data_IF_921931185676
#
_entry.id   IF_921931185676
#
_cell.length_a   1.000
_cell.length_b   1.000
_cell.length_c   1.000
_cell.angle_alpha   90.00
_cell.angle_beta   90.00
_cell.angle_gamma   90.00
#
_symmetry.space_group_name_H-M   'P 1'
#
loop_
_entity.id
_entity.type
_entity.pdbx_description
1 polymer ?
#
# COMPACT_ATOMS: atom_id res chain seq x y z
N UNK A 1 54.92 6.45 22.54
CA UNK A 1 54.44 5.00 22.19
C UNK A 1 53.30 5.36 21.38
N UNK A 2 53.42 4.91 20.20
CA UNK A 2 53.19 5.53 18.82
C UNK A 2 51.59 3.71 18.45
N UNK A 3 50.53 4.43 18.95
CA UNK A 3 49.36 3.27 18.27
C UNK A 3 49.38 3.19 16.82
N UNK A 4 50.03 2.30 16.20
CA UNK A 4 50.00 1.65 14.62
C UNK A 4 48.50 2.28 14.32
N UNK A 5 48.76 3.33 13.53
CA UNK A 5 47.36 3.56 12.65
C UNK A 5 46.46 2.85 12.42
N UNK A 6 47.10 1.53 11.85
CA UNK A 6 46.54 0.17 11.16
C UNK A 6 45.56 -0.39 12.00
N UNK A 7 45.48 0.09 13.35
CA UNK A 7 44.87 -0.67 14.65
C UNK A 7 43.62 0.56 14.64
N UNK A 8 44.00 1.89 14.89
CA UNK A 8 42.92 2.62 14.51
C UNK A 8 42.20 2.75 13.59
N UNK A 9 42.68 2.18 12.67
CA UNK A 9 41.59 2.38 11.36
C UNK A 9 40.76 0.91 11.44
N UNK A 10 41.10 0.32 11.83
CA UNK A 10 40.30 -1.05 11.90
C UNK A 10 38.95 -1.24 13.21
N UNK A 11 39.37 -0.12 14.49
CA UNK A 11 38.71 0.08 15.06
C UNK A 11 37.20 0.92 14.47
N UNK A 12 37.89 2.08 13.58
CA UNK A 12 37.06 2.91 13.07
C UNK A 12 36.21 2.18 11.79
N UNK A 13 36.56 1.63 11.04
CA UNK A 13 35.43 0.14 10.71
C UNK A 13 34.71 -1.07 11.06
N UNK A 14 34.92 -0.98 12.41
CA UNK A 14 34.53 -1.57 13.33
C UNK A 14 32.78 -1.16 13.60
N UNK A 15 33.17 0.17 14.07
CA UNK A 15 32.05 1.36 14.32
C UNK A 15 31.06 1.15 13.17
N UNK A 16 31.26 1.28 12.37
CA UNK A 16 30.69 1.56 10.90
C UNK A 16 29.40 0.44 10.76
N UNK A 17 30.36 -1.07 11.15
CA UNK A 17 29.13 -2.00 10.84
C UNK A 17 28.25 -2.03 11.85
N UNK A 18 27.89 -1.66 13.03
CA UNK A 18 27.30 -1.54 14.21
C UNK A 18 25.73 -0.52 13.77
N UNK A 19 25.74 -0.35 12.64
CA UNK A 19 24.20 0.52 12.40
C UNK A 19 23.02 -0.36 11.51
N UNK A 20 23.86 -1.45 11.22
CA UNK A 20 23.38 -2.25 10.11
C UNK A 20 21.30 -2.78 10.51
N UNK A 21 20.87 -2.47 11.90
CA UNK A 21 19.07 -2.20 11.75
C UNK A 21 19.05 -1.39 11.33
N UNK A 22 18.44 -1.75 9.73
CA UNK A 22 17.62 -0.67 8.76
C UNK A 22 16.33 0.08 9.22
N UNK A 23 16.59 0.97 9.54
CA UNK A 23 15.12 1.72 10.22
C UNK A 23 13.97 0.83 9.31
N UNK A 24 14.30 1.05 8.08
CA UNK A 24 13.13 0.19 6.85
C UNK A 24 12.62 -1.37 7.51
N UNK A 25 13.87 -2.09 7.70
CA UNK A 25 13.78 -3.71 8.21
C UNK A 25 12.26 -3.16 9.32
N UNK A 26 12.60 -2.83 10.28
CA UNK A 26 11.74 -2.66 11.61
C UNK A 26 10.42 -1.45 10.75
N UNK A 27 10.52 -0.84 9.73
CA UNK A 27 9.25 0.08 9.57
C UNK A 27 8.39 -1.25 8.23
N UNK A 28 9.08 -1.88 7.83
CA UNK A 28 8.55 -3.05 7.02
C UNK A 28 7.20 -3.91 7.51
N UNK A 29 8.21 -4.37 8.93
CA UNK A 29 7.88 -5.72 9.85
C UNK A 29 6.52 -4.91 10.45
N UNK A 30 5.36 -6.45 10.38
CA UNK A 30 4.19 -5.86 10.77
C UNK A 30 4.15 -5.47 12.66
N UNK A 31 3.22 -5.13 12.95
CA UNK A 31 3.36 -4.52 14.51
C UNK A 31 2.67 -5.37 15.48
N UNK A 32 3.58 -6.15 16.27
CA UNK A 32 2.64 -7.44 17.07
C UNK A 32 1.44 -6.38 17.89
N UNK A 33 1.11 -5.55 18.17
CA UNK A 33 0.13 -4.23 18.29
C UNK A 33 -0.46 -3.54 17.79
N UNK A 34 -1.72 -2.76 17.70
CA UNK A 34 -2.50 -1.76 17.23
C UNK A 34 -1.78 -1.06 17.21
N UNK A 35 -1.40 -0.64 15.56
CA UNK A 35 -0.09 0.89 15.81
C UNK A 35 -1.24 1.60 14.88
N UNK A 36 -2.38 2.54 16.38
CA UNK A 36 -3.10 3.76 15.33
C UNK A 36 -2.66 4.60 14.14
N UNK A 37 -1.07 5.14 14.25
CA UNK A 37 -0.62 6.13 13.56
C UNK A 37 -0.84 5.42 11.96
N UNK A 38 -0.51 4.06 12.02
CA UNK A 38 -0.14 3.08 10.60
C UNK A 38 -1.67 3.19 10.43
N UNK A 39 -2.20 2.58 11.29
CA UNK A 39 -3.51 2.41 10.34
C UNK A 39 -3.97 3.54 10.04
N UNK A 40 -4.43 4.71 10.39
CA UNK A 40 -5.11 6.07 10.20
C UNK A 40 -4.24 6.18 8.81
N UNK A 41 -3.14 6.02 8.48
CA UNK A 41 -2.41 5.92 7.35
C UNK A 41 -2.90 5.20 6.34
N UNK A 42 -3.39 3.68 6.81
CA UNK A 42 -3.86 3.57 5.98
C UNK A 42 -4.98 3.54 5.16
N UNK A 43 -6.17 3.79 6.24
CA UNK A 43 -7.84 4.48 6.01
C UNK A 43 -7.28 5.58 5.33
N UNK A 44 -6.74 6.76 5.51
CA UNK A 44 -6.46 8.02 5.08
C UNK A 44 -6.34 7.97 3.29
N UNK A 45 -5.16 6.94 3.64
CA UNK A 45 -4.37 6.68 1.92
C UNK A 45 -5.38 5.93 0.63
N UNK A 46 -5.72 4.99 1.42
CA UNK A 46 -7.36 4.08 0.78
C UNK A 46 -8.18 5.11 0.13
N UNK A 47 -9.30 5.63 1.54
CA UNK A 47 -9.75 6.55 1.42
C UNK A 47 -9.74 7.70 0.22
N UNK A 48 -8.77 8.51 0.24
CA UNK A 48 -8.24 9.48 -1.05
C UNK A 48 -8.15 8.72 -2.16
N UNK A 49 -7.00 7.57 -2.41
CA UNK A 49 -7.05 7.29 -3.72
C UNK A 49 -8.24 6.42 -4.24
N UNK A 50 -9.27 6.18 -3.44
CA UNK A 50 -10.60 5.67 -3.92
C UNK A 50 -11.36 6.86 -4.16
N UNK A 51 -11.33 7.64 -3.52
CA UNK A 51 -11.68 9.39 -4.06
C UNK A 51 -11.16 9.53 -5.11
N UNK A 52 -10.22 10.07 -5.01
CA UNK A 52 -9.60 10.62 -5.96
C UNK A 52 -9.93 9.48 -7.63
N UNK A 53 -9.67 8.41 -7.44
CA UNK A 53 -10.03 7.16 -8.47
C UNK A 53 -11.12 8.01 -8.86
N UNK A 54 -12.34 7.82 -8.37
CA UNK A 54 -13.22 7.70 -9.35
C UNK A 54 -13.81 8.80 -9.19
N UNK A 55 -13.69 9.99 -8.72
CA UNK A 55 -14.04 11.96 -9.28
C UNK A 55 -13.13 11.86 -10.77
N UNK A 56 -11.84 11.34 -10.35
CA UNK A 56 -10.61 11.68 -11.51
C UNK A 56 -11.43 10.31 -13.19
N UNK A 57 -11.66 9.70 -12.61
CA UNK A 57 -12.39 8.85 -13.83
C UNK A 57 -13.87 8.89 -14.49
N UNK A 58 -14.45 9.68 -13.20
CA UNK A 58 -15.82 10.38 -13.99
C UNK A 58 -15.49 11.48 -14.52
N UNK A 59 -14.51 12.52 -14.38
CA UNK A 59 -14.24 13.69 -15.34
C UNK A 59 -13.43 13.19 -16.64
N UNK A 60 -12.28 12.23 -16.98
CA UNK A 60 -11.52 11.99 -17.93
C UNK A 60 -12.67 11.09 -18.66
N UNK A 61 -13.76 10.34 -18.55
CA UNK A 61 -14.11 9.52 -18.79
C UNK A 61 -16.04 10.15 -19.55
N UNK A 62 -16.60 11.00 -18.30
CA UNK A 62 -17.78 11.20 -18.82
C UNK A 62 -17.92 12.85 -18.81
N UNK A 63 -16.77 13.73 -18.47
CA UNK A 63 -17.06 14.95 -18.90
C UNK A 63 -17.76 15.69 -19.49
N UNK A 64 -18.16 15.12 -20.89
CA UNK A 64 -18.66 15.30 -22.04
C UNK A 64 -19.68 15.02 -22.58
N UNK A 65 -20.20 14.46 -21.64
CA UNK A 65 -21.09 13.51 -22.12
C UNK A 65 -22.93 13.84 -20.85
N UNK A 66 -23.80 14.28 -21.26
CA UNK A 66 -25.03 14.50 -20.41
C UNK A 66 -25.01 13.15 -19.48
N UNK A 67 -25.33 13.48 -18.17
CA UNK A 67 -25.67 12.92 -16.40
C UNK A 67 -27.14 12.21 -17.29
N UNK A 68 -27.60 10.67 -16.89
CA UNK A 68 -28.74 10.13 -16.74
C UNK A 68 -29.29 10.29 -15.33
N UNK A 69 -30.83 9.92 -14.90
CA UNK A 69 -31.26 9.19 -13.62
C UNK A 69 -30.63 7.96 -13.57
N UNK A 70 -30.59 7.43 -12.69
CA UNK A 70 -30.30 6.12 -12.64
C UNK A 70 -31.53 4.83 -13.11
N UNK A 71 -30.87 4.36 -13.81
CA UNK A 71 -31.36 3.18 -14.24
C UNK A 71 -30.21 1.55 -14.47
N UNK A 72 -30.96 0.86 -14.84
CA UNK A 72 -29.69 -0.64 -15.10
C UNK A 72 -29.92 -0.98 -16.13
N UNK A 73 -28.89 -1.72 -16.73
CA UNK A 73 -28.51 -2.13 -18.09
C UNK A 73 -28.01 -3.84 -17.71
N UNK A 74 -28.48 -4.63 -18.70
CA UNK A 74 -27.91 -6.15 -19.17
C UNK A 74 -27.08 -5.70 -19.55
N UNK A 75 -25.16 -6.46 -18.88
CA UNK A 75 -24.18 -6.39 -20.09
C UNK A 75 -23.77 -7.33 -19.71
N UNK A 76 -24.75 -8.60 -19.41
CA UNK A 76 -24.32 -10.18 -19.26
C UNK A 76 -23.68 -10.47 -20.03
N UNK A 77 -24.36 -10.66 -21.50
CA UNK A 77 -23.69 -10.73 -22.99
C UNK A 77 -22.31 -9.98 -23.27
N UNK A 78 -21.84 -9.25 -22.80
CA UNK A 78 -20.78 -8.44 -23.34
C UNK A 78 -19.25 -9.08 -23.28
N UNK A 79 -18.56 -8.68 -24.28
CA UNK A 79 -17.37 -8.65 -24.12
C UNK A 79 -16.68 -10.84 -23.12
N UNK A 80 -17.79 -11.42 -23.50
CA UNK A 80 -16.94 -13.07 -23.21
C UNK A 80 -16.87 -13.14 -21.59
N UNK A 81 -17.30 -12.17 -21.02
CA UNK A 81 -17.43 -12.06 -19.21
C UNK A 81 -15.63 -11.39 -19.06
N UNK A 82 -15.16 -11.03 -19.83
CA UNK A 82 -13.77 -10.38 -20.04
C UNK A 82 -13.43 -9.38 -18.63
N UNK A 83 -14.94 -8.18 -18.88
CA UNK A 83 -14.84 -7.42 -17.71
C UNK A 83 -14.91 -7.92 -16.26
N UNK A 84 -16.07 -9.42 -16.29
CA UNK A 84 -16.80 -9.39 -14.97
C UNK A 84 -15.45 -10.13 -14.58
N UNK A 85 -14.77 -10.83 -14.86
CA UNK A 85 -12.95 -11.50 -14.37
C UNK A 85 -12.17 -10.81 -14.33
N UNK A 86 -11.58 -9.64 -15.11
CA UNK A 86 -11.21 -8.05 -14.51
C UNK A 86 -11.17 -8.07 -13.41
N UNK A 87 -12.45 -7.51 -13.00
CA UNK A 87 -13.41 -7.05 -12.22
C UNK A 87 -12.80 -7.81 -10.08
N UNK A 88 -13.34 -9.19 -10.64
CA UNK A 88 -13.21 -10.07 -9.85
C UNK A 88 -11.16 -10.26 -9.06
N UNK A 89 -10.28 -10.40 -10.05
CA UNK A 89 -9.16 -10.17 -10.21
C UNK A 89 -8.67 -9.46 -9.62
N UNK A 90 -8.94 -8.10 -10.22
CA UNK A 90 -8.32 -6.43 -9.36
C UNK A 90 -9.04 -6.24 -7.80
N UNK A 91 -10.33 -7.04 -8.11
CA UNK A 91 -10.67 -6.60 -6.21
C UNK A 91 -10.05 -7.63 -5.28
N UNK A 92 -9.53 -9.24 -6.03
CA UNK A 92 -8.85 -9.76 -4.95
C UNK A 92 -7.61 -9.62 -4.63
N UNK A 93 -6.73 -8.60 -5.52
CA UNK A 93 -5.54 -8.10 -5.20
C UNK A 93 -5.99 -7.13 -4.71
N UNK A 94 -6.80 -6.17 -4.51
CA UNK A 94 -6.82 -4.63 -4.00
C UNK A 94 -6.87 -5.41 -2.49
N UNK A 95 -8.25 -6.56 -2.71
CA UNK A 95 -8.42 -6.52 -1.26
C UNK A 95 -7.51 -7.15 -0.15
N UNK A 96 -6.72 -8.18 -0.91
CA UNK A 96 -5.34 -8.61 -0.81
C UNK A 96 -4.50 -7.95 0.06
N UNK A 97 -4.08 -6.75 -0.82
CA UNK A 97 -2.93 -5.68 -0.38
C UNK A 97 -3.57 -4.95 0.64
N UNK A 98 -4.44 -4.46 0.44
CA UNK A 98 -5.30 -3.58 1.99
C UNK A 98 -5.58 -4.53 3.13
N UNK A 99 -5.83 -6.10 3.30
CA UNK A 99 -5.52 -7.02 4.24
C UNK A 99 -3.63 -6.87 4.60
N UNK A 100 -2.88 -7.37 4.21
CA UNK A 100 -1.93 -6.96 4.49
C UNK A 100 -0.98 -5.86 4.61
N UNK A 101 -2.27 -4.57 4.15
CA UNK A 101 -1.52 -3.00 5.14
C UNK A 101 -2.25 -3.20 6.06
N UNK A 102 -3.29 -3.53 6.81
CA UNK A 102 -4.13 -3.88 7.56
C UNK A 102 -3.02 -4.43 8.69
N UNK A 103 -2.93 -5.55 8.48
CA UNK A 103 -2.13 -6.59 9.58
C UNK A 103 -0.80 -5.87 9.63
N UNK A 104 -0.06 -5.16 8.71
CA UNK A 104 1.06 -4.49 8.91
C UNK A 104 0.82 -3.29 9.85
N UNK A 105 0.00 -2.74 10.12
CA UNK A 105 -0.38 -1.79 11.17
C UNK A 105 -0.47 -2.57 12.09
N UNK A 106 -0.97 -3.45 12.71
CA UNK A 106 -0.99 -4.55 13.91
C UNK A 106 -2.56 -4.63 14.25
N UNK A 107 -3.69 -4.10 12.80
CA UNK A 107 -5.08 -4.95 13.42
C UNK A 107 -5.25 -6.50 13.50
N UNK A 108 -5.85 -6.61 14.20
CA UNK A 108 -6.02 -8.38 14.59
C UNK A 108 -6.93 -8.96 13.10
N UNK A 109 -6.30 -10.52 12.72
CA UNK A 109 -7.34 -10.95 12.30
C UNK A 109 -8.39 -11.95 13.00
N UNK A 110 -9.11 -10.65 13.39
CA UNK A 110 -9.92 -11.13 14.28
C UNK A 110 -9.53 -12.01 16.07
#
# INVERSE_FOLDING_TARGET
>A
MKFPARHTLFFLLLKVSLFAQSGIDRFLKPTDSLNVPRRNTVIITESSLATISLVGLNQLWYADYPQSNFHTINDSGEWLQMDKFGHVFSSYQVGRVGADLLAWSGVSER
#
